data_IF_901771818969
#
_entry.id   IF_901771818969
#
_cell.length_a   1.000
_cell.length_b   1.000
_cell.length_c   1.000
_cell.angle_alpha   90.00
_cell.angle_beta   90.00
_cell.angle_gamma   90.00
#
_symmetry.space_group_name_H-M   'P 1'
#
loop_
_entity.id
_entity.type
_entity.pdbx_description
1 polymer ?
#
# COMPACT_ATOMS: atom_id res chain seq x y z
N UNK A 1 3.03 -8.93 -29.35
CA UNK A 1 1.47 -8.57 -28.21
C UNK A 1 2.60 -8.77 -26.60
N UNK A 2 3.71 -9.76 -26.29
CA UNK A 2 4.97 -9.22 -24.74
C UNK A 2 5.73 -8.05 -25.06
N UNK A 3 5.63 -7.20 -26.00
CA UNK A 3 6.74 -5.88 -26.13
C UNK A 3 6.01 -4.63 -25.40
N UNK A 4 4.26 -4.86 -25.70
CA UNK A 4 3.62 -3.49 -25.11
C UNK A 4 3.37 -4.03 -23.46
N UNK A 5 3.22 -4.66 -23.01
CA UNK A 5 3.00 -5.17 -21.12
C UNK A 5 4.44 -4.58 -20.87
N UNK A 6 5.85 -4.99 -21.44
CA UNK A 6 7.00 -4.55 -20.66
C UNK A 6 7.36 -2.83 -20.90
N UNK A 7 6.56 -2.15 -21.60
CA UNK A 7 6.64 -0.77 -21.63
C UNK A 7 5.98 -0.23 -20.63
N UNK A 8 4.10 -0.77 -20.46
CA UNK A 8 3.40 -0.15 -19.25
C UNK A 8 3.59 -0.30 -17.85
N UNK A 9 4.72 -1.24 -17.44
CA UNK A 9 5.60 -1.68 -16.59
C UNK A 9 6.82 -0.53 -16.10
N UNK A 10 7.36 0.28 -17.16
CA UNK A 10 8.43 0.46 -16.84
C UNK A 10 8.46 2.34 -16.86
N UNK A 11 7.11 2.52 -16.86
CA UNK A 11 6.67 3.57 -16.54
C UNK A 11 5.75 4.02 -15.01
N UNK A 12 5.24 2.73 -14.65
CA UNK A 12 5.43 2.79 -13.47
C UNK A 12 5.89 2.89 -12.25
N UNK A 13 7.34 2.76 -12.60
CA UNK A 13 8.66 3.35 -11.74
C UNK A 13 8.41 5.13 -11.52
N UNK A 14 7.50 4.98 -10.44
CA UNK A 14 8.21 6.53 -9.80
C UNK A 14 10.00 7.28 -9.37
N UNK A 15 10.25 7.43 -10.68
CA UNK A 15 11.59 8.06 -10.28
C UNK A 15 11.58 9.43 -9.62
N UNK A 16 11.73 9.03 -8.12
CA UNK A 16 11.57 10.39 -7.56
C UNK A 16 13.07 11.25 -8.31
N UNK A 17 12.43 12.31 -8.91
CA UNK A 17 13.91 13.17 -9.94
C UNK A 17 14.42 13.59 -8.71
N UNK A 18 15.18 13.77 -8.54
CA UNK A 18 16.49 14.05 -7.39
C UNK A 18 16.24 15.23 -6.98
N UNK A 19 15.36 16.27 -7.61
CA UNK A 19 14.96 17.86 -7.25
C UNK A 19 13.65 17.60 -6.65
N UNK A 20 13.16 16.65 -5.89
CA UNK A 20 11.41 16.43 -6.26
C UNK A 20 11.38 17.48 -4.52
N UNK A 21 10.57 18.46 -5.12
CA UNK A 21 9.98 19.73 -3.82
C UNK A 21 9.19 18.79 -2.69
N UNK A 22 9.61 19.04 -1.33
CA UNK A 22 9.08 18.49 -0.12
C UNK A 22 7.66 18.48 -0.23
N UNK A 23 6.71 19.51 -1.07
CA UNK A 23 5.63 19.48 -1.21
C UNK A 23 4.96 18.59 -2.74
N UNK A 24 5.61 18.17 -3.12
CA UNK A 24 5.52 17.67 -4.47
C UNK A 24 5.30 15.87 -3.88
N UNK A 25 6.48 15.80 -3.25
CA UNK A 25 7.01 14.41 -2.95
C UNK A 25 5.75 13.65 -1.61
N UNK A 26 5.18 14.72 -0.77
CA UNK A 26 3.95 14.75 -0.55
C UNK A 26 2.33 14.74 -1.26
N UNK A 27 2.82 15.15 -2.01
CA UNK A 27 1.43 15.17 -2.83
C UNK A 27 1.19 13.45 -3.33
N UNK A 28 2.66 13.15 -4.09
CA UNK A 28 2.56 11.37 -4.54
C UNK A 28 2.03 10.77 -3.82
N UNK A 29 2.32 11.16 -2.41
CA UNK A 29 2.69 10.76 -1.02
C UNK A 29 0.41 10.18 -0.94
N UNK A 30 0.39 11.44 -0.74
CA UNK A 30 -1.46 11.27 -0.29
C UNK A 30 -2.02 10.51 -1.26
N UNK A 31 -1.58 10.92 -2.83
CA UNK A 31 -2.16 10.21 -4.18
C UNK A 31 -2.22 8.35 -3.96
N UNK A 32 -0.30 8.29 -3.87
CA UNK A 32 -0.57 6.76 -3.58
C UNK A 32 -1.25 5.98 -2.34
N UNK A 33 -1.62 6.67 -0.84
CA UNK A 33 -2.76 6.17 -0.01
C UNK A 33 -3.72 6.32 -0.22
N UNK A 34 -4.07 7.30 -1.07
CA UNK A 34 -5.66 6.87 -2.07
C UNK A 34 -5.63 5.91 -2.51
N UNK A 35 -4.65 5.62 -3.81
CA UNK A 35 -5.16 4.33 -4.40
C UNK A 35 -5.22 3.39 -3.40
N UNK A 36 -4.45 3.11 -2.72
CA UNK A 36 -4.58 2.08 -1.25
C UNK A 36 -5.21 1.67 -0.69
N UNK A 37 -5.96 2.70 -0.34
CA UNK A 37 -7.01 2.91 0.60
C UNK A 37 -8.31 2.42 -0.72
N UNK A 38 -8.53 2.64 -1.97
CA UNK A 38 -9.31 2.57 -2.74
C UNK A 38 -9.16 0.75 -3.22
N UNK A 39 -7.95 0.26 -3.27
CA UNK A 39 -7.53 -0.60 -3.12
C UNK A 39 -8.11 -1.65 -2.32
N UNK A 40 -7.58 -1.42 -1.18
CA UNK A 40 -8.59 -2.69 -0.31
C UNK A 40 -9.74 -2.60 0.34
N UNK A 41 -10.40 -1.19 0.14
CA UNK A 41 -12.06 -1.07 0.17
C UNK A 41 -12.41 -1.92 -0.98
N UNK A 42 -12.13 -1.94 -2.60
CA UNK A 42 -12.68 -2.48 -3.38
C UNK A 42 -12.32 -4.26 -3.14
N UNK A 43 -11.25 -4.68 -2.65
CA UNK A 43 -11.03 -5.93 -2.02
C UNK A 43 -11.60 -6.48 -0.81
N UNK A 44 -12.36 -5.86 -0.12
CA UNK A 44 -13.08 -6.02 1.00
C UNK A 44 -14.80 -6.38 0.81
N UNK A 45 -14.82 -5.42 -0.34
CA UNK A 45 -16.15 -5.51 -0.73
C UNK A 45 -15.98 -6.61 -1.86
N UNK A 46 -15.26 -7.35 -2.01
CA UNK A 46 -15.14 -8.48 -3.32
C UNK A 46 -15.13 -9.58 -2.70
N UNK A 47 -14.40 -9.92 -1.57
CA UNK A 47 -14.09 -10.96 -0.92
C UNK A 47 -15.01 -11.62 -0.19
N UNK A 48 -15.35 -13.18 0.20
CA UNK A 48 -16.67 -13.60 0.81
C UNK A 48 -16.28 -14.13 2.14
N UNK A 49 -14.85 -14.16 2.20
CA UNK A 49 -14.33 -15.00 3.48
C UNK A 49 -14.45 -14.00 4.30
N UNK A 50 -15.06 -14.11 5.58
CA UNK A 50 -15.43 -12.94 6.83
C UNK A 50 -14.10 -12.21 7.04
N UNK A 51 -12.96 -13.40 7.23
CA UNK A 51 -11.44 -12.84 8.03
C UNK A 51 -10.75 -12.35 7.02
N UNK A 52 -10.84 -12.66 5.89
CA UNK A 52 -10.30 -11.40 5.03
C UNK A 52 -10.67 -10.43 4.52
N UNK A 53 -11.98 -10.11 4.68
CA UNK A 53 -12.74 -9.23 4.79
C UNK A 53 -12.58 -8.14 5.34
N UNK A 54 -12.31 -8.50 6.86
CA UNK A 54 -12.18 -7.61 8.02
C UNK A 54 -10.54 -6.86 7.87
N UNK A 55 -9.42 -8.34 7.40
CA UNK A 55 -7.91 -7.23 6.91
C UNK A 55 -8.21 -6.48 6.49
N UNK A 56 -8.46 -6.94 5.23
CA UNK A 56 -9.04 -5.73 3.60
C UNK A 56 -9.55 -4.30 4.63
N UNK A 57 -10.31 -4.40 5.47
CA UNK A 57 -10.99 -3.35 6.20
C UNK A 57 -10.30 -2.35 6.85
N UNK A 58 -9.16 -3.59 7.29
CA UNK A 58 -8.24 -3.06 8.49
C UNK A 58 -7.48 -2.28 7.64
N UNK A 59 -6.65 -2.63 6.76
CA UNK A 59 -5.85 -1.97 5.57
C UNK A 59 -6.37 -0.91 5.27
N UNK A 60 -7.58 -0.66 4.06
CA UNK A 60 -8.38 0.45 3.90
C UNK A 60 -8.00 1.21 5.10
N UNK A 61 -9.03 0.92 6.38
CA UNK A 61 -8.45 2.35 7.55
C UNK A 61 -6.80 3.02 7.61
N UNK A 62 -6.07 2.08 7.87
CA UNK A 62 -4.95 2.40 7.97
C UNK A 62 -4.14 3.43 6.39
N UNK A 63 -4.43 2.90 5.45
CA UNK A 63 -4.45 3.90 4.17
C UNK A 63 -4.96 5.25 3.95
N UNK A 64 -5.81 5.34 4.66
CA UNK A 64 -6.98 6.50 4.62
C UNK A 64 -6.40 7.45 6.13
N UNK A 65 -6.15 6.80 7.17
CA UNK A 65 -5.23 7.90 8.15
C UNK A 65 -3.35 7.98 7.57
N UNK A 66 -2.85 7.13 6.65
CA UNK A 66 -1.38 7.53 6.27
C UNK A 66 -1.71 9.19 5.62
N UNK A 67 -3.32 9.15 4.26
CA UNK A 67 -3.04 10.09 3.63
C UNK A 67 -3.83 11.40 4.59
N UNK A 68 -4.35 11.26 5.31
CA UNK A 68 -5.13 12.00 6.59
C UNK A 68 -3.25 12.69 6.93
N UNK A 69 -2.81 11.62 7.80
CA UNK A 69 -1.53 12.87 8.26
C UNK A 69 -0.56 13.12 7.41
N UNK A 70 -0.17 12.76 6.04
CA UNK A 70 0.21 13.57 5.38
C UNK A 70 -0.31 14.58 4.67
N UNK A 71 -1.54 14.60 4.39
CA UNK A 71 -2.35 15.80 4.74
C UNK A 71 -2.60 17.56 5.58
N UNK A 72 -2.25 16.66 6.60
CA UNK A 72 -2.19 17.66 7.50
C UNK A 72 -0.32 18.04 7.77
N UNK A 73 0.42 17.24 7.34
CA UNK A 73 1.80 17.66 7.16
C UNK A 73 1.92 18.53 6.20
N UNK A 74 1.45 18.54 4.93
CA UNK A 74 1.26 19.59 3.71
C UNK A 74 0.61 20.62 3.97
N UNK A 75 -0.45 20.39 4.64
CA UNK A 75 -0.75 21.83 5.46
C UNK A 75 0.31 22.73 6.30
N UNK A 76 0.83 21.91 6.94
CA UNK A 76 1.79 22.42 7.97
C UNK A 76 2.87 23.45 6.89
N UNK A 77 3.61 23.04 6.35
CA UNK A 77 4.89 22.77 5.49
C UNK A 77 4.51 24.08 4.28
N UNK A 78 2.96 23.88 3.94
CA UNK A 78 2.25 24.74 2.56
C UNK A 78 2.41 26.24 3.40
N UNK A 79 2.40 26.31 4.58
CA UNK A 79 1.87 27.66 5.50
C UNK A 79 0.48 27.57 5.28
N UNK A 80 -0.31 26.85 5.72
CA UNK A 80 -1.51 26.73 5.88
C UNK A 80 -2.84 26.42 4.52
N UNK A 81 -1.68 25.77 3.57
CA UNK A 81 -2.73 25.29 2.63
C UNK A 81 -3.44 24.20 2.41
N UNK A 82 -4.40 23.88 2.42
CA UNK A 82 -5.20 22.54 2.23
C UNK A 82 -4.81 21.81 0.64
N UNK A 83 -4.47 20.77 0.78
CA UNK A 83 -4.13 19.95 0.12
C UNK A 83 -5.62 20.01 -1.06
N UNK A 84 -5.27 20.43 -2.28
CA UNK A 84 -6.66 20.07 -3.09
C UNK A 84 -6.53 18.84 -4.01
N UNK A 85 -7.14 18.08 -3.73
CA UNK A 85 -7.48 16.51 -4.15
C UNK A 85 -7.83 16.34 -5.67
N UNK A 86 -7.21 15.88 -6.29
CA UNK A 86 -7.95 16.25 -7.95
C UNK A 86 -8.18 14.25 -8.74
N UNK A 87 -8.78 13.97 -8.12
CA UNK A 87 -8.63 12.38 -8.68
C UNK A 87 -8.38 11.96 -10.18
N UNK A 88 -8.36 13.12 -11.27
CA UNK A 88 -7.67 12.31 -12.05
C UNK A 88 -6.41 12.17 -12.09
N UNK A 89 -5.54 12.66 -11.55
CA UNK A 89 -3.96 12.54 -11.01
C UNK A 89 -3.94 11.86 -9.68
N UNK A 90 -4.80 10.71 -9.45
CA UNK A 90 -4.47 9.46 -8.93
C UNK A 90 -4.28 8.94 -10.48
N UNK A 91 -2.84 8.46 -9.86
CA UNK A 91 -2.25 7.25 -10.90
C UNK A 91 -2.68 6.29 -9.86
N UNK A 92 -3.67 5.75 -10.14
CA UNK A 92 -4.65 4.75 -9.54
C UNK A 92 -3.32 3.27 -9.80
N UNK A 93 -3.33 2.74 -8.49
CA UNK A 93 -2.80 1.13 -9.17
C UNK A 93 -3.73 0.79 -10.06
N UNK A 94 -3.22 0.76 -10.97
CA UNK A 94 -4.79 0.25 -12.24
C UNK A 94 -4.38 -1.30 -11.80
N UNK A 95 -4.31 -1.90 -10.43
CA UNK A 95 -5.16 -3.08 -10.19
C UNK A 95 -6.13 -3.21 -11.00
N UNK A 96 -6.63 -3.21 -12.25
CA UNK A 96 -7.51 -4.25 -12.70
C UNK A 96 -8.15 -4.84 -12.29
N UNK A 97 -8.37 -4.89 -10.62
CA UNK A 97 -9.30 -5.75 -10.14
C UNK A 97 -10.28 -6.14 -10.97
N UNK A 98 -10.43 -7.39 -12.04
CA UNK A 98 -10.93 -8.11 -13.14
C UNK A 98 -12.70 -8.49 -12.24
N UNK A 99 -13.08 -8.95 -12.87
CA UNK A 99 -14.44 -9.85 -12.12
C UNK A 99 -13.39 -11.26 -11.43
N UNK A 100 -12.50 -11.33 -12.47
CA UNK A 100 -11.93 -12.85 -12.72
C UNK A 100 -10.30 -12.72 -11.92
N UNK A 101 -10.13 -11.47 -11.69
CA UNK A 101 -9.06 -11.60 -10.63
C UNK A 101 -9.17 -12.67 -9.30
N UNK A 102 -8.28 -13.71 -8.60
CA UNK A 102 -8.15 -14.31 -8.39
C UNK A 102 -7.75 -14.06 -6.38
N UNK A 103 -7.91 -14.44 -5.78
CA UNK A 103 -7.75 -13.91 -4.09
C UNK A 103 -6.09 -13.74 -3.90
N UNK A 104 -5.21 -14.49 -5.00
CA UNK A 104 -3.71 -14.99 -5.05
C UNK A 104 -3.20 -13.56 -6.12
N UNK A 105 -3.97 -13.46 -6.75
CA UNK A 105 -3.37 -11.94 -7.65
C UNK A 105 -3.70 -10.95 -6.97
N UNK A 106 -5.10 -10.74 -6.15
CA UNK A 106 -4.89 -9.61 -5.36
C UNK A 106 -3.95 -9.78 -4.86
N UNK A 107 -3.40 -10.34 -4.08
CA UNK A 107 -1.99 -10.08 -2.53
C UNK A 107 -1.05 -10.33 -3.40
N UNK A 108 -0.53 -10.20 -4.43
CA UNK A 108 0.72 -10.31 -5.21
C UNK A 108 0.24 -9.04 -5.55
N UNK A 109 -0.43 -8.09 -5.84
CA UNK A 109 -0.82 -6.80 -5.84
C UNK A 109 -0.64 -5.86 -5.08
N UNK A 110 -1.23 -6.47 -3.67
CA UNK A 110 -1.14 -5.42 -2.76
C UNK A 110 0.06 -5.51 -2.04
N UNK A 111 0.68 -6.88 -2.30
CA UNK A 111 2.19 -7.09 -1.21
C UNK A 111 3.39 -6.45 -2.21
N UNK A 112 3.45 -6.30 -3.87
CA UNK A 112 4.08 -5.40 -4.47
C UNK A 112 3.75 -3.85 -3.71
N UNK A 113 2.96 -3.24 -3.71
CA UNK A 113 2.19 -1.87 -3.39
C UNK A 113 3.11 -1.99 -1.99
N UNK A 114 2.63 -2.60 -1.25
CA UNK A 114 3.20 -1.97 0.57
C UNK A 114 4.72 -2.35 -0.14
N UNK A 115 5.50 -3.11 -0.58
CA UNK A 115 6.78 -3.34 -0.56
C UNK A 115 7.28 -1.81 -1.43
N UNK A 116 6.78 -1.24 -2.71
CA UNK A 116 7.06 0.26 -3.05
C UNK A 116 6.45 1.23 -2.41
N UNK A 117 5.63 1.35 -1.40
CA UNK A 117 5.52 2.31 -0.28
C UNK A 117 6.49 2.31 0.42
N UNK A 118 6.73 1.21 1.36
CA UNK A 118 7.68 0.84 2.02
C UNK A 118 9.60 1.80 1.44
N UNK A 119 9.93 1.21 0.33
CA UNK A 119 10.59 1.27 -0.46
C UNK A 119 10.76 3.59 -0.72
N UNK A 120 9.66 3.60 -0.84
CA UNK A 120 9.25 5.89 -1.27
C UNK A 120 9.72 5.72 0.36
N UNK A 121 8.81 5.75 1.03
CA UNK A 121 9.19 6.64 2.33
C UNK A 121 10.49 6.31 3.35
N UNK A 122 10.82 5.17 2.97
CA UNK A 122 12.31 5.16 3.49
C UNK A 122 13.30 6.06 3.10
N UNK A 123 12.92 6.07 1.54
CA UNK A 123 14.08 7.43 0.44
C UNK A 123 13.82 8.61 1.06
N UNK A 124 12.62 8.56 1.20
CA UNK A 124 11.54 10.53 1.47
C UNK A 124 12.37 10.83 2.66
N UNK A 125 12.45 9.38 3.58
CA UNK A 125 13.13 9.67 4.78
C UNK A 125 15.06 10.20 5.14
N UNK A 126 15.28 9.56 3.69
CA UNK A 126 16.74 9.78 3.56
C UNK A 126 17.12 11.04 3.09
N UNK A 127 16.87 11.24 1.93
CA UNK A 127 16.64 12.66 1.20
C UNK A 127 15.64 13.89 1.80
N UNK A 128 15.03 13.75 2.85
CA UNK A 128 14.35 15.13 3.71
C UNK A 128 15.22 15.88 4.66
N UNK A 129 15.36 17.13 4.45
CA UNK A 129 16.01 17.65 5.79
C UNK A 129 15.80 18.35 6.66
N UNK A 130 14.22 17.64 7.13
CA UNK A 130 13.30 18.12 8.45
C UNK A 130 13.05 17.20 9.12
N UNK A 131 13.50 16.87 10.31
CA UNK A 131 13.39 16.08 11.37
C UNK A 131 11.81 15.39 11.64
N UNK A 132 11.31 16.49 11.33
CA UNK A 132 9.74 15.86 11.59
C UNK A 132 9.06 15.10 10.58
N UNK A 133 9.81 15.32 9.23
CA UNK A 133 9.12 14.69 7.99
C UNK A 133 10.07 13.52 8.34
N UNK A 134 11.19 13.58 8.77
CA UNK A 134 11.84 12.18 8.49
C UNK A 134 10.97 11.14 9.56
N UNK A 135 11.18 11.82 10.52
CA UNK A 135 10.63 11.28 11.61
C UNK A 135 9.14 10.15 11.30
N UNK A 136 8.19 11.20 10.36
CA UNK A 136 6.85 10.95 10.18
C UNK A 136 6.91 10.02 8.87
N UNK A 137 7.76 9.76 7.67
CA UNK A 137 8.08 8.67 6.90
C UNK A 137 8.81 7.59 7.40
N UNK A 138 9.67 7.62 8.45
CA UNK A 138 10.16 6.71 8.82
C UNK A 138 9.20 5.60 9.90
N UNK A 139 7.77 6.07 10.33
CA UNK A 139 6.93 5.77 11.19
C UNK A 139 6.31 5.65 9.83
N UNK A 140 5.86 6.02 8.81
CA UNK A 140 5.06 5.42 7.67
C UNK A 140 5.51 4.15 7.01
N UNK A 141 6.91 4.19 7.11
CA UNK A 141 7.72 2.55 6.27
C UNK A 141 7.39 1.87 7.15
N UNK A 142 7.41 2.30 8.22
CA UNK A 142 7.42 0.25 9.11
C UNK A 142 5.65 -0.08 9.41
N UNK A 143 5.09 0.68 8.86
CA UNK A 143 3.56 0.26 9.06
C UNK A 143 3.39 -0.57 7.85
N UNK A 144 3.72 0.02 6.58
CA UNK A 144 4.28 -0.63 5.24
C UNK A 144 4.69 -1.84 5.28
N UNK A 145 5.82 -1.90 5.91
CA UNK A 145 6.37 -3.37 6.62
C UNK A 145 5.53 -4.20 7.11
N UNK A 146 4.71 -3.20 7.68
CA UNK A 146 3.57 -4.11 8.51
C UNK A 146 2.48 -4.96 7.93
N UNK A 147 2.03 -4.18 7.19
CA UNK A 147 1.01 -4.29 6.04
C UNK A 147 1.58 -5.40 4.73
N UNK A 148 2.65 -5.17 4.47
CA UNK A 148 3.55 -6.10 3.77
C UNK A 148 3.33 -7.60 4.11
N UNK A 149 3.74 -8.13 5.57
CA UNK A 149 3.67 -8.98 6.55
C UNK A 149 2.53 -9.46 7.04
N UNK A 150 1.71 -9.11 6.58
CA UNK A 150 0.10 -9.36 7.09
C UNK A 150 -0.64 -9.86 5.51
N UNK A 151 -0.10 -9.04 4.27
CA UNK A 151 -0.58 -9.81 2.96
C UNK A 151 0.21 -11.17 2.47
N UNK A 152 1.56 -11.05 3.25
CA UNK A 152 2.50 -12.19 2.89
C UNK A 152 1.88 -13.57 3.62
N UNK A 153 1.39 -13.23 5.10
CA UNK A 153 1.07 -14.12 6.26
C UNK A 153 -0.54 -14.95 5.12
N UNK A 154 -1.29 -13.97 4.51
CA UNK A 154 -2.42 -14.18 4.08
C UNK A 154 -2.08 -14.83 2.60
N UNK A 155 -1.41 -14.35 2.05
CA UNK A 155 -0.83 -15.67 0.98
C UNK A 155 -0.41 -16.79 0.60
N UNK A 156 0.44 -17.07 2.27
CA UNK A 156 0.99 -18.05 2.48
C UNK A 156 0.05 -18.91 3.25
N UNK A 157 -0.77 -18.28 3.66
CA UNK A 157 -2.24 -19.84 4.03
C UNK A 157 -3.24 -19.85 3.06
N UNK A 158 -3.13 -18.96 2.23
CA UNK A 158 -4.06 -19.59 1.01
C UNK A 158 -3.68 -20.48 -0.01
N UNK A 159 -1.82 -20.40 -0.25
CA UNK A 159 -1.56 -21.60 -0.45
C UNK A 159 -1.40 -22.40 0.23
N UNK A 160 -1.73 -22.54 1.30
CA UNK A 160 -1.27 -24.01 1.79
C UNK A 160 -0.17 -24.45 2.12
N UNK A 161 1.08 -23.21 2.34
CA UNK A 161 2.68 -23.11 2.76
C UNK A 161 2.54 -23.50 3.93
N UNK A 162 1.66 -22.62 4.94
CA UNK A 162 1.54 -22.98 6.61
C UNK A 162 0.60 -23.67 7.35
N UNK A 163 0.24 -24.70 6.44
CA UNK A 163 -0.60 -25.61 7.13
C UNK A 163 -0.14 -26.63 8.17
N UNK A 164 0.94 -26.71 8.88
CA UNK A 164 1.99 -27.51 9.38
C UNK A 164 2.39 -26.62 10.65
N UNK A 165 1.92 -25.64 10.70
CA UNK A 165 2.21 -24.35 11.66
C UNK A 165 0.94 -23.90 12.71
N UNK A 166 -0.31 -24.33 11.60
CA UNK A 166 -1.81 -23.68 12.46
C UNK A 166 -1.83 -24.79 13.65
N UNK A 167 -2.02 -24.38 14.96
CA UNK A 167 -1.74 -25.32 16.14
C UNK A 167 -3.80 -25.69 15.99
N UNK A 168 -4.17 -24.94 15.43
CA UNK A 168 -6.45 -25.46 14.88
C UNK A 168 -6.42 -26.00 13.50
N UNK A 169 -5.39 -27.11 13.87
CA UNK A 169 -5.90 -28.78 13.18
C UNK A 169 -6.35 -29.58 13.94
N UNK A 170 -7.37 -29.34 14.51
CA UNK A 170 -8.33 -30.50 15.04
C UNK A 170 -7.65 -31.88 14.42
N UNK A 171 -6.54 -32.92 14.77
CA UNK A 171 -6.67 -34.07 14.44
C UNK A 171 -4.76 -34.37 14.34
N UNK A 172 -4.17 -33.49 14.73
CA UNK A 172 -2.46 -33.38 14.64
C UNK A 172 -2.00 -33.79 16.50
N UNK A 173 -2.97 -34.56 17.05
CA UNK A 173 -2.52 -34.92 18.94
C UNK A 173 -2.95 -36.40 18.62
N UNK A 174 -3.03 -37.19 17.74
CA UNK A 174 -3.04 -38.37 17.50
C UNK A 174 -1.73 -39.25 17.05
N UNK A 175 -0.93 -39.05 17.67
CA UNK A 175 0.26 -40.62 17.90
C UNK A 175 1.73 -40.07 18.34
#
# INVERSE_FOLDING_TARGET
>A
MKKDEEKVYKEAEGKIKPEMDALEALSVAIYNEQSAFDFYTKLSDTIKNKSGKEKFKFLASDEKRHRELLEGYYKKISGGKQFLFDPDKVKTIHVDIRDNTTASEALDIGIKAEKEAYEFYNKSAEETKDPDAKKMFLMLAKQEDRHYNILTAEKQALTGQFYWFSLDTPGMMEY
#
